data_IF_155541464629
#
_entry.id   IF_155541464629
#
_cell.length_a   1.000
_cell.length_b   1.000
_cell.length_c   1.000
_cell.angle_alpha   90.00
_cell.angle_beta   90.00
_cell.angle_gamma   90.00
#
_symmetry.space_group_name_H-M   'P 1'
#
loop_
_entity.id
_entity.type
_entity.pdbx_description
1 polymer ?
#
# COMPACT_ATOMS: atom_id res chain seq x y z
N UNK A 1 34.82 -42.39 23.22
CA UNK A 1 34.46 -41.05 23.72
C UNK A 1 34.41 -40.34 22.64
N UNK A 2 33.65 -40.50 21.56
CA UNK A 2 32.66 -39.49 21.27
C UNK A 2 33.07 -38.22 21.12
N UNK A 3 33.61 -37.65 19.42
CA UNK A 3 33.30 -36.31 19.12
C UNK A 3 31.20 -36.66 19.10
N UNK A 4 31.13 -34.84 19.05
CA UNK A 4 30.49 -34.07 17.94
C UNK A 4 31.07 -32.67 17.99
N UNK A 5 30.97 -31.86 17.36
CA UNK A 5 31.15 -30.41 16.92
C UNK A 5 29.58 -30.31 16.87
N UNK A 6 29.04 -29.33 17.57
CA UNK A 6 27.90 -28.67 17.29
C UNK A 6 28.13 -27.28 16.80
N UNK A 7 28.24 -27.34 15.46
CA UNK A 7 27.74 -26.01 14.73
C UNK A 7 26.48 -25.39 14.26
N UNK A 8 25.99 -24.27 15.29
CA UNK A 8 24.95 -23.92 14.95
C UNK A 8 24.61 -23.02 14.01
N UNK A 9 24.33 -23.38 12.57
CA UNK A 9 23.64 -22.28 11.72
C UNK A 9 22.32 -22.27 11.81
N UNK A 10 22.11 -20.96 11.71
CA UNK A 10 20.41 -20.47 11.71
C UNK A 10 20.32 -20.58 10.09
N UNK A 11 18.48 -21.22 9.97
CA UNK A 11 18.43 -21.07 8.55
C UNK A 11 17.77 -19.59 7.99
N UNK A 12 18.89 -19.35 7.02
CA UNK A 12 19.15 -18.79 5.48
C UNK A 12 17.69 -19.42 5.06
N UNK A 13 16.54 -19.14 5.36
CA UNK A 13 15.71 -18.92 3.93
C UNK A 13 15.20 -17.90 3.50
N UNK A 14 15.26 -18.15 2.11
CA UNK A 14 15.45 -16.93 0.98
C UNK A 14 14.28 -16.40 1.07
N UNK A 15 13.80 -15.02 1.71
CA UNK A 15 12.67 -14.53 1.36
C UNK A 15 12.94 -13.69 -0.15
N UNK A 16 12.22 -13.66 -0.80
CA UNK A 16 12.45 -12.61 -2.09
C UNK A 16 11.52 -11.37 -2.02
N UNK A 17 11.72 -10.27 -1.64
CA UNK A 17 10.95 -9.18 -1.62
C UNK A 17 10.67 -8.72 -3.25
N UNK A 18 10.15 -9.62 -3.98
CA UNK A 18 10.05 -9.14 -5.35
C UNK A 18 8.79 -9.57 -5.57
N UNK A 19 7.69 -9.56 -5.69
CA UNK A 19 6.31 -9.76 -6.19
C UNK A 19 5.92 -8.52 -7.05
N UNK A 20 5.74 -8.62 -8.16
CA UNK A 20 5.35 -7.67 -8.91
C UNK A 20 4.19 -6.34 -8.10
N UNK A 21 4.79 -5.31 -7.93
CA UNK A 21 3.97 -4.12 -7.37
C UNK A 21 2.36 -4.07 -7.75
N UNK A 22 2.37 -4.43 -8.81
CA UNK A 22 0.77 -4.50 -9.99
C UNK A 22 -0.21 -5.61 -9.12
N UNK A 23 0.27 -7.10 -8.47
CA UNK A 23 -0.13 -8.10 -8.09
C UNK A 23 -0.52 -7.84 -6.55
N UNK A 24 -0.12 -6.63 -6.15
CA UNK A 24 -0.27 -6.50 -4.53
C UNK A 24 -1.32 -5.17 -3.75
N UNK A 25 -0.66 -4.43 -4.84
CA UNK A 25 -1.15 -3.04 -4.01
C UNK A 25 -2.45 -2.65 -4.70
N UNK A 26 -3.44 -2.84 -3.47
CA UNK A 26 -4.71 -2.19 -3.33
C UNK A 26 -5.26 -1.83 -1.64
N UNK A 27 -5.29 -3.47 -0.82
CA UNK A 27 -4.77 -3.16 0.67
C UNK A 27 -4.72 -4.54 0.65
N UNK A 28 -5.22 -5.88 -0.21
CA UNK A 28 -4.90 -7.34 0.04
C UNK A 28 -5.54 -8.15 -0.84
N UNK A 29 -4.80 -7.61 -2.37
CA UNK A 29 -5.17 -8.15 -3.64
C UNK A 29 -4.95 -9.44 -3.78
N UNK A 30 -5.24 -10.65 -3.58
CA UNK A 30 -4.26 -11.77 -4.53
C UNK A 30 -5.48 -12.80 -4.50
N UNK A 31 -6.93 -13.61 -5.92
CA UNK A 31 -7.40 -14.47 -5.87
C UNK A 31 -8.22 -14.17 -7.47
N UNK A 32 -9.18 -15.46 -7.19
CA UNK A 32 -9.78 -15.17 -8.72
C UNK A 32 -11.42 -15.30 -8.19
N UNK A 33 -12.33 -14.46 -9.28
CA UNK A 33 -13.35 -14.35 -9.72
C UNK A 33 -14.34 -15.29 -9.24
N UNK A 34 -15.14 -15.59 -7.69
CA UNK A 34 -16.14 -15.98 -7.31
C UNK A 34 -16.85 -15.85 -6.07
N UNK A 35 -16.54 -14.64 -5.41
CA UNK A 35 -17.19 -13.86 -4.53
C UNK A 35 -17.16 -12.42 -4.13
N UNK A 36 -18.10 -12.03 -5.46
CA UNK A 36 -18.14 -10.47 -5.13
C UNK A 36 -19.72 -10.65 -4.59
N UNK A 37 -20.23 -10.51 -3.50
CA UNK A 37 -21.40 -10.38 -2.85
C UNK A 37 -22.14 -8.98 -3.43
N UNK A 38 -23.26 -9.46 -3.74
CA UNK A 38 -24.21 -8.42 -4.98
C UNK A 38 -24.77 -7.59 -4.03
N UNK A 39 -24.49 -6.32 -4.79
CA UNK A 39 -24.98 -4.82 -3.74
C UNK A 39 -26.63 -5.00 -3.19
N UNK A 40 -27.00 -6.00 -3.15
CA UNK A 40 -28.67 -5.88 -2.94
C UNK A 40 -28.61 -5.80 -1.00
N UNK A 41 -27.56 -5.41 -0.27
CA UNK A 41 -28.42 -5.70 0.99
C UNK A 41 -27.42 -4.60 1.68
N UNK A 42 -28.13 -3.39 1.69
CA UNK A 42 -27.17 -2.22 2.38
C UNK A 42 -28.87 -2.21 3.60
N UNK A 43 -28.07 -3.25 4.32
CA UNK A 43 -29.54 -3.06 5.66
C UNK A 43 -28.63 -3.11 6.93
N UNK A 44 -27.99 -2.48 7.94
CA UNK A 44 -27.71 -2.43 9.73
C UNK A 44 -26.68 -2.40 9.61
N UNK A 45 -25.62 -1.62 9.98
CA UNK A 45 -24.08 -0.81 9.15
C UNK A 45 -23.11 -1.12 10.64
N UNK A 46 -23.46 -1.95 11.88
CA UNK A 46 -23.37 -2.08 13.16
C UNK A 46 -22.57 -3.28 13.52
N UNK A 47 -22.56 -4.22 12.50
CA UNK A 47 -22.40 -5.86 12.95
C UNK A 47 -21.35 -6.19 11.96
N UNK A 48 -20.88 -5.39 10.72
CA UNK A 48 -20.53 -5.96 9.62
C UNK A 48 -18.47 -5.80 9.65
N UNK A 49 -17.81 -6.28 10.44
CA UNK A 49 -16.59 -6.59 10.00
C UNK A 49 -15.97 -6.00 9.10
N UNK A 50 -14.46 -5.41 9.11
CA UNK A 50 -13.78 -4.94 8.17
C UNK A 50 -13.52 -6.06 6.97
N UNK A 51 -14.06 -5.48 5.80
CA UNK A 51 -14.39 -6.15 4.76
C UNK A 51 -13.53 -6.15 3.65
N UNK A 52 -12.33 -7.58 3.71
CA UNK A 52 -11.20 -7.71 2.93
C UNK A 52 -11.65 -7.82 1.50
N UNK A 53 -10.84 -6.44 0.66
CA UNK A 53 -11.12 -7.18 -1.13
C UNK A 53 -9.86 -7.95 -1.29
N UNK A 54 -10.25 -8.95 -1.67
CA UNK A 54 -9.89 -10.26 -2.43
C UNK A 54 -9.46 -10.15 -3.86
N UNK A 55 -9.79 -9.15 -4.58
CA UNK A 55 -9.79 -9.40 -5.93
C UNK A 55 -9.24 -8.09 -6.18
N UNK A 56 -8.84 -6.91 -5.10
CA UNK A 56 -7.92 -5.91 -5.78
C UNK A 56 -9.51 -4.82 -5.39
N UNK A 57 -8.84 -3.72 -5.69
CA UNK A 57 -9.62 -2.56 -6.77
C UNK A 57 -9.61 -2.50 -8.08
N UNK A 58 -8.53 -2.85 -8.63
CA UNK A 58 -8.13 -2.95 -9.94
C UNK A 58 -9.70 -3.10 -11.13
N UNK A 59 -9.96 -4.24 -11.12
CA UNK A 59 -11.47 -4.05 -11.96
C UNK A 59 -12.47 -3.26 -11.71
N UNK A 60 -12.37 -2.59 -10.35
CA UNK A 60 -13.75 -1.41 -10.36
C UNK A 60 -12.56 -0.27 -10.96
N UNK A 61 -11.54 0.20 -10.69
CA UNK A 61 -11.59 1.27 -11.45
C UNK A 61 -11.66 0.95 -13.12
N UNK A 62 -10.80 -0.43 -13.41
CA UNK A 62 -11.14 -0.46 -14.59
C UNK A 62 -12.54 0.01 -15.23
N UNK A 63 -13.37 -1.08 -14.88
CA UNK A 63 -14.95 -0.44 -14.97
C UNK A 63 -15.73 0.84 -14.89
N UNK A 64 -14.88 1.80 -14.07
CA UNK A 64 -15.28 2.80 -13.95
C UNK A 64 -14.72 3.55 -14.89
N UNK A 65 -13.47 3.47 -15.78
CA UNK A 65 -12.96 4.06 -16.64
C UNK A 65 -13.25 3.69 -18.17
N UNK A 66 -14.02 2.47 -18.35
CA UNK A 66 -14.70 1.95 -19.49
C UNK A 66 -14.90 3.53 -20.96
N UNK A 67 -15.76 3.66 -20.41
CA UNK A 67 -16.24 5.15 -21.17
C UNK A 67 -15.72 6.47 -20.92
N UNK A 68 -14.09 6.11 -20.53
CA UNK A 68 -13.42 7.24 -20.15
C UNK A 68 -12.08 7.71 -20.68
N UNK A 69 -12.55 8.72 -21.54
CA UNK A 69 -10.54 8.78 -22.10
C UNK A 69 -9.56 9.55 -21.32
N UNK A 70 -8.72 7.80 -21.34
CA UNK A 70 -7.38 8.41 -20.60
C UNK A 70 -6.20 8.30 -20.71
N UNK A 71 -5.43 9.60 -20.62
CA UNK A 71 -4.14 9.59 -21.48
C UNK A 71 -2.91 9.31 -20.11
N UNK A 72 -2.63 8.33 -20.26
CA UNK A 72 -1.25 8.06 -19.05
C UNK A 72 0.16 8.63 -19.56
N UNK A 73 1.10 8.84 -18.62
CA UNK A 73 2.76 9.57 -18.70
C UNK A 73 2.05 11.02 -19.68
N UNK A 74 0.91 11.84 -18.96
CA UNK A 74 0.45 13.18 -19.47
C UNK A 74 0.80 13.80 -17.51
N UNK A 75 1.94 13.80 -17.63
CA UNK A 75 1.95 14.62 -16.11
C UNK A 75 1.65 16.41 -16.65
N UNK A 76 0.66 16.57 -15.92
CA UNK A 76 0.83 18.31 -15.72
C UNK A 76 1.45 18.84 -14.69
N UNK A 77 1.72 20.19 -15.85
CA UNK A 77 3.16 21.12 -15.08
C UNK A 77 2.54 22.24 -14.62
N UNK A 78 1.57 22.75 -15.53
CA UNK A 78 0.60 24.20 -15.29
C UNK A 78 -0.63 23.50 -15.43
N UNK A 79 -1.73 25.12 -14.96
CA UNK A 79 -2.73 25.17 -15.12
C UNK A 79 -3.56 26.38 -14.91
N UNK A 80 -3.75 26.83 -16.79
CA UNK A 80 -3.82 28.61 -16.77
C UNK A 80 -5.96 28.48 -16.31
N UNK A 81 -6.46 29.05 -15.83
CA UNK A 81 -7.54 29.60 -16.10
C UNK A 81 -8.13 31.00 -15.75
N UNK A 82 -9.41 31.28 -16.70
CA UNK A 82 -9.79 32.57 -16.59
C UNK A 82 -11.52 32.30 -16.76
N UNK A 83 -12.21 33.27 -16.85
CA UNK A 83 -13.60 33.48 -17.43
C UNK A 83 -13.96 33.23 -18.93
N UNK A 84 -13.17 32.37 -19.43
CA UNK A 84 -13.31 32.20 -20.92
C UNK A 84 -13.30 30.64 -20.92
N UNK A 85 -12.42 30.14 -19.30
CA UNK A 85 -11.92 28.92 -19.57
C UNK A 85 -10.97 27.99 -18.92
N UNK A 86 -10.47 27.09 -19.19
CA UNK A 86 -8.75 26.33 -18.41
C UNK A 86 -7.77 26.07 -19.97
N UNK A 87 -6.71 26.42 -19.57
CA UNK A 87 -5.10 25.98 -20.33
C UNK A 87 -4.45 24.94 -19.50
N UNK A 88 -4.14 23.50 -19.87
CA UNK A 88 -3.70 22.78 -19.07
C UNK A 88 -2.23 22.44 -20.24
N UNK A 89 -1.26 22.23 -19.14
CA UNK A 89 -0.06 22.65 -19.79
C UNK A 89 1.35 20.86 -19.28
N UNK A 90 1.07 20.41 -19.73
CA UNK A 90 1.55 18.94 -19.71
C UNK A 90 3.56 19.40 -19.37
N UNK A 91 3.92 18.40 -18.64
CA UNK A 91 5.86 18.92 -18.45
C UNK A 91 6.51 18.34 -19.83
N UNK A 92 5.51 17.46 -20.72
CA UNK A 92 6.07 17.50 -21.97
C UNK A 92 6.00 18.81 -23.35
N UNK A 93 5.58 19.77 -22.55
CA UNK A 93 5.55 20.84 -22.92
C UNK A 93 4.68 21.57 -24.00
N UNK A 94 3.43 20.11 -24.24
CA UNK A 94 2.54 20.41 -25.10
C UNK A 94 1.64 21.13 -24.37
N UNK A 95 0.01 21.33 -24.95
CA UNK A 95 -1.21 22.19 -23.96
C UNK A 95 -2.23 22.01 -24.86
N UNK A 96 -3.21 21.76 -23.68
CA UNK A 96 -4.68 21.80 -24.52
C UNK A 96 -5.83 22.97 -23.56
N UNK A 97 -7.19 23.06 -24.26
CA UNK A 97 -7.81 23.94 -23.71
C UNK A 97 -9.10 23.40 -23.04
N UNK A 98 -9.49 23.94 -22.42
CA UNK A 98 -11.04 22.87 -21.98
C UNK A 98 -11.74 23.97 -21.22
N UNK A 99 -13.04 23.64 -21.39
CA UNK A 99 -14.03 24.50 -20.80
C UNK A 99 -14.04 24.82 -19.41
N UNK A 100 -13.30 23.73 -18.69
CA UNK A 100 -13.40 23.00 -16.93
C UNK A 100 -12.17 22.12 -16.83
N UNK A 101 -11.59 22.29 -15.32
CA UNK A 101 -10.31 21.52 -15.44
C UNK A 101 -10.99 21.27 -13.89
N UNK A 102 -10.63 19.82 -13.53
CA UNK A 102 -11.24 18.98 -11.97
C UNK A 102 -9.70 18.82 -11.85
N UNK A 103 -9.23 18.78 -10.65
CA UNK A 103 -7.80 18.94 -10.10
C UNK A 103 -7.94 17.58 -8.89
N UNK A 104 -8.14 16.00 -8.91
CA UNK A 104 -8.25 15.21 -8.29
C UNK A 104 -6.48 14.80 -7.90
N UNK A 105 -5.12 15.29 -7.87
CA UNK A 105 -4.11 14.95 -7.50
C UNK A 105 -3.94 15.14 -5.64
N UNK A 106 -2.77 13.95 -5.46
CA UNK A 106 -2.86 13.84 -3.75
C UNK A 106 -2.28 15.44 -3.35
N UNK A 107 -3.12 15.33 -2.04
CA UNK A 107 -2.13 16.69 -1.33
C UNK A 107 -0.61 17.34 -1.36
N UNK A 108 -0.26 15.71 -1.03
CA UNK A 108 1.36 16.00 -0.88
C UNK A 108 2.09 16.61 -2.30
N UNK A 109 1.49 16.42 -3.75
CA UNK A 109 1.13 16.89 -5.03
C UNK A 109 0.99 18.60 -4.67
N UNK A 110 -0.18 18.98 -4.11
CA UNK A 110 -0.54 20.46 -3.90
C UNK A 110 0.40 21.41 -3.34
N UNK A 111 1.14 20.52 -2.60
CA UNK A 111 2.28 20.93 -1.39
C UNK A 111 3.32 21.52 -1.92
N UNK A 112 3.70 21.14 -3.01
CA UNK A 112 4.95 21.03 -4.31
C UNK A 112 4.82 22.26 -4.90
N UNK A 113 6.10 22.06 -5.97
CA UNK A 113 5.88 23.23 -7.35
C UNK A 113 5.41 22.68 -8.44
N UNK A 114 5.14 21.18 -8.69
CA UNK A 114 4.55 20.44 -9.27
C UNK A 114 3.66 20.70 -10.40
N UNK A 115 2.85 21.72 -10.10
CA UNK A 115 1.62 22.41 -10.89
C UNK A 115 1.94 23.56 -10.91
N UNK A 116 1.54 24.31 -11.62
CA UNK A 116 1.65 26.18 -11.29
C UNK A 116 0.67 26.01 -11.79
N UNK A 117 -0.55 26.78 -10.65
CA UNK A 117 -1.96 27.35 -11.25
C UNK A 117 -1.65 29.29 -11.43
N UNK A 118 -2.42 29.64 -13.00
CA UNK A 118 -1.95 31.22 -13.20
C UNK A 118 -3.87 31.68 -13.93
N UNK A 119 -4.30 32.08 -12.76
CA UNK A 119 -3.49 33.04 -11.52
C UNK A 119 -3.54 31.97 -10.65
N UNK A 120 -2.88 31.83 -9.66
CA UNK A 120 -2.74 31.23 -8.52
C UNK A 120 -3.90 30.65 -7.83
N UNK A 121 -4.13 29.63 -7.03
CA UNK A 121 -5.37 29.32 -6.32
C UNK A 121 -5.27 30.39 -5.15
N UNK A 122 -6.71 30.78 -5.24
CA UNK A 122 -7.00 31.46 -4.05
C UNK A 122 -6.11 31.56 -2.72
N UNK A 123 -6.49 32.62 -1.61
CA UNK A 123 -5.34 32.27 -0.59
C UNK A 123 -6.38 31.29 0.38
N UNK A 124 -7.40 30.91 0.58
CA UNK A 124 -8.00 29.89 1.49
C UNK A 124 -7.39 28.63 1.29
N UNK A 125 -7.39 28.24 0.05
CA UNK A 125 -6.98 27.41 -0.80
C UNK A 125 -5.97 26.69 -0.50
N UNK A 126 -5.22 27.74 -0.66
CA UNK A 126 -3.43 27.54 -0.14
C UNK A 126 -3.17 27.40 1.35
N UNK A 127 -4.14 28.47 1.88
CA UNK A 127 -3.73 28.00 3.88
C UNK A 127 -4.21 26.30 3.88
N UNK A 128 -5.69 26.44 3.39
CA UNK A 128 -5.52 25.03 3.28
C UNK A 128 -5.01 23.76 3.57
N UNK A 129 -4.56 23.64 1.94
CA UNK A 129 -3.30 23.04 1.30
C UNK A 129 -2.36 22.76 2.18
N UNK A 130 -1.57 23.71 2.74
CA UNK A 130 -0.76 23.89 4.18
C UNK A 130 -0.57 23.44 4.99
N UNK A 131 -2.56 23.56 5.73
CA UNK A 131 -2.38 23.00 7.06
C UNK A 131 -2.86 21.38 6.86
N UNK A 132 -3.34 21.06 5.68
CA UNK A 132 -3.75 19.70 5.98
C UNK A 132 -2.81 18.78 5.82
N UNK A 133 -2.51 17.69 7.13
CA UNK A 133 -1.03 16.91 7.17
C UNK A 133 -0.98 15.73 5.60
N UNK A 134 -0.03 15.38 5.73
CA UNK A 134 0.11 14.27 4.80
C UNK A 134 0.79 13.32 5.59
N UNK A 135 0.02 11.98 5.34
CA UNK A 135 0.04 11.02 6.34
C UNK A 135 1.64 10.30 5.46
N UNK A 136 1.73 9.21 5.65
CA UNK A 136 2.88 8.38 5.20
C UNK A 136 2.55 6.82 5.67
N UNK A 137 2.51 6.19 5.24
CA UNK A 137 2.40 4.37 4.99
C UNK A 137 3.16 3.94 4.56
N UNK A 138 3.91 3.17 4.83
CA UNK A 138 4.59 2.06 4.06
C UNK A 138 3.90 0.42 4.47
N UNK A 139 4.12 -0.16 3.41
CA UNK A 139 3.68 -1.37 3.33
C UNK A 139 4.82 -2.74 2.60
N UNK A 140 4.87 -3.18 3.69
CA UNK A 140 6.29 -4.48 3.40
C UNK A 140 5.53 -5.39 2.97
N UNK A 141 5.51 -6.05 1.59
CA UNK A 141 4.84 -6.99 0.94
C UNK A 141 6.27 -8.60 1.50
N UNK A 142 5.87 -9.84 2.21
CA UNK A 142 7.04 -10.42 2.26
C UNK A 142 6.25 -12.13 1.96
N UNK A 143 6.67 -12.58 0.86
CA UNK A 143 6.37 -14.23 0.20
C UNK A 143 7.55 -15.16 0.72
N UNK A 144 7.10 -16.05 1.64
CA UNK A 144 7.91 -16.58 2.14
C UNK A 144 7.28 -18.30 1.12
N UNK A 145 8.47 -19.30 1.07
CA UNK A 145 8.42 -20.53 0.29
C UNK A 145 7.55 -21.72 1.20
N UNK A 146 7.34 -21.52 2.67
CA UNK A 146 6.75 -22.20 3.70
C UNK A 146 6.30 -21.24 4.64
N UNK A 147 5.17 -21.29 5.43
CA UNK A 147 4.57 -20.71 6.89
C UNK A 147 5.53 -21.05 8.32
N UNK A 148 6.77 -20.38 8.25
CA UNK A 148 7.11 -20.50 9.87
C UNK A 148 6.26 -20.14 11.16
N UNK A 149 5.52 -19.97 10.76
CA UNK A 149 4.41 -19.38 11.88
C UNK A 149 3.23 -19.73 11.86
N UNK A 150 2.50 -19.84 12.95
CA UNK A 150 1.46 -20.80 13.12
C UNK A 150 0.30 -20.21 12.08
N UNK A 151 -0.07 -20.73 11.42
CA UNK A 151 -1.23 -20.57 10.17
C UNK A 151 -2.82 -21.35 10.99
N UNK A 152 -3.13 -20.60 12.18
CA UNK A 152 -4.53 -21.05 12.19
C UNK A 152 -5.00 -21.08 10.94
N UNK A 153 -5.10 -22.60 10.43
CA UNK A 153 -5.69 -23.39 9.31
C UNK A 153 -7.23 -23.20 9.29
N UNK A 154 -8.06 -22.90 10.35
CA UNK A 154 -9.18 -22.61 10.66
C UNK A 154 -9.96 -21.28 10.39
N UNK A 155 -8.53 -20.59 10.28
CA UNK A 155 -9.10 -18.94 10.14
C UNK A 155 -9.71 -18.58 8.98
N UNK A 156 -11.26 -18.03 8.63
CA UNK A 156 -11.64 -17.55 7.37
C UNK A 156 -11.40 -16.73 6.90
N UNK A 157 -10.50 -15.33 8.09
CA UNK A 157 -10.37 -14.11 7.43
C UNK A 157 -8.44 -13.56 7.67
N UNK A 158 -7.72 -12.84 7.60
CA UNK A 158 -6.57 -12.12 7.30
C UNK A 158 -6.50 -12.36 8.90
N UNK A 159 -5.45 -12.38 9.66
CA UNK A 159 -4.80 -12.47 11.38
C UNK A 159 -4.16 -11.42 11.21
N UNK A 160 -4.34 -10.60 12.16
CA UNK A 160 -3.58 -8.99 12.40
C UNK A 160 -2.40 -9.25 13.46
N UNK A 161 -1.17 -8.83 13.45
CA UNK A 161 -0.39 -9.23 14.69
C UNK A 161 0.05 -8.28 15.16
N UNK A 162 0.18 -7.85 16.54
CA UNK A 162 0.77 -6.73 17.04
C UNK A 162 1.91 -6.88 18.04
N UNK A 163 3.16 -6.75 17.98
CA UNK A 163 3.90 -6.10 19.19
C UNK A 163 3.84 -4.81 19.47
N UNK A 164 3.68 -5.23 20.67
CA UNK A 164 3.46 -4.37 21.43
C UNK A 164 4.68 -4.06 22.88
N UNK A 165 5.62 -2.78 23.16
CA UNK A 165 6.50 -2.56 23.54
C UNK A 165 8.06 -3.09 22.84
N UNK A 166 7.94 -2.99 21.87
CA UNK A 166 9.12 -4.15 21.11
C UNK A 166 9.78 -2.47 20.13
N UNK A 167 11.32 -2.67 20.12
CA UNK A 167 11.81 -1.92 19.52
C UNK A 167 12.31 -2.27 18.00
N UNK A 168 11.85 -2.93 17.48
CA UNK A 168 11.53 -4.05 16.28
C UNK A 168 10.62 -2.64 15.26
N UNK A 169 11.85 -2.51 14.35
CA UNK A 169 11.06 -1.67 13.18
C UNK A 169 9.43 -1.79 12.60
N UNK A 170 9.33 -2.80 12.32
CA UNK A 170 7.99 -3.39 12.42
C UNK A 170 7.24 -3.81 13.49
N UNK A 171 5.85 -3.13 13.94
CA UNK A 171 5.29 -3.57 15.02
C UNK A 171 4.01 -4.68 14.49
N UNK A 172 3.19 -3.75 13.69
CA UNK A 172 2.28 -4.84 12.76
C UNK A 172 2.56 -5.36 11.46
N UNK A 173 1.59 -6.29 11.70
CA UNK A 173 1.84 -7.71 10.29
C UNK A 173 0.48 -7.84 10.31
N UNK A 174 0.27 -8.26 9.09
CA UNK A 174 -1.13 -9.06 8.39
C UNK A 174 -0.46 -10.29 8.04
N UNK A 175 -1.54 -11.13 8.65
CA UNK A 175 -1.41 -12.87 7.41
C UNK A 175 -2.23 -13.22 6.81
N UNK A 176 -1.77 -12.95 5.51
CA UNK A 176 -2.58 -13.54 4.72
C UNK A 176 -2.91 -14.80 4.39
N UNK A 177 -2.20 -15.96 4.65
CA UNK A 177 -2.71 -16.96 4.11
C UNK A 177 -3.62 -17.70 4.30
N UNK A 178 -4.37 -17.33 5.38
CA UNK A 178 -5.74 -17.90 5.56
C UNK A 178 -6.87 -17.48 4.71
N UNK A 179 -6.40 -16.92 3.56
CA UNK A 179 -7.32 -15.86 2.78
C UNK A 179 -6.64 -16.23 1.57
N UNK A 180 -5.57 -16.10 0.57
CA UNK A 180 -4.80 -16.40 -0.38
C UNK A 180 -4.42 -18.04 -0.47
N UNK A 181 -4.13 -18.85 0.66
CA UNK A 181 -3.65 -19.82 0.50
C UNK A 181 -1.96 -19.89 0.69
N UNK A 182 -1.48 -18.78 0.68
CA UNK A 182 -0.15 -18.39 0.29
C UNK A 182 0.64 -18.09 1.56
N UNK A 183 2.02 -18.40 1.70
CA UNK A 183 3.09 -17.69 2.72
C UNK A 183 2.87 -16.02 3.09
N UNK A 184 2.01 -15.52 2.96
CA UNK A 184 1.87 -13.95 2.68
C UNK A 184 2.11 -13.44 4.18
N UNK A 185 2.60 -12.17 4.35
CA UNK A 185 2.51 -11.31 4.95
C UNK A 185 2.69 -10.01 4.81
N UNK A 186 1.95 -9.27 5.71
CA UNK A 186 2.18 -7.72 5.40
C UNK A 186 2.74 -6.90 6.68
N UNK A 187 3.67 -6.15 6.49
CA UNK A 187 4.26 -5.48 7.69
C UNK A 187 3.78 -3.80 7.51
N UNK A 188 2.84 -3.31 7.96
CA UNK A 188 2.71 -2.38 8.06
C UNK A 188 3.53 -1.31 8.94
N UNK A 189 3.46 -0.04 8.34
CA UNK A 189 4.57 1.00 9.59
C UNK A 189 4.46 2.43 8.79
N UNK A 190 3.36 3.12 9.47
CA UNK A 190 2.93 4.47 9.56
C UNK A 190 4.43 5.89 10.34
N UNK A 191 4.35 6.67 10.14
CA UNK A 191 4.76 8.07 10.41
C UNK A 191 6.26 8.08 10.66
N UNK A 192 7.12 8.71 11.35
CA UNK A 192 8.34 8.53 11.17
C UNK A 192 9.09 7.47 11.05
N UNK A 193 8.84 6.16 11.33
CA UNK A 193 9.24 4.93 11.52
C UNK A 193 8.97 4.70 9.70
N UNK A 194 7.74 4.74 9.39
CA UNK A 194 7.71 4.58 7.60
C UNK A 194 9.03 5.33 6.94
N UNK A 195 9.12 6.73 7.11
CA UNK A 195 10.38 7.84 6.92
C UNK A 195 11.36 7.32 6.94
N UNK A 196 12.35 6.29 7.93
CA UNK A 196 13.26 5.56 8.45
C UNK A 196 13.71 4.28 7.75
N UNK A 197 12.34 3.75 7.46
CA UNK A 197 12.63 2.42 6.68
C UNK A 197 12.73 2.59 5.17
N UNK A 198 12.01 3.83 4.51
CA UNK A 198 12.38 4.34 3.31
C UNK A 198 13.48 4.09 3.33
N UNK A 199 14.77 5.11 3.97
CA UNK A 199 15.87 5.00 3.44
C UNK A 199 16.84 3.98 3.85
N UNK A 200 16.56 3.39 3.85
CA UNK A 200 17.00 1.73 3.63
C UNK A 200 17.31 1.10 2.57
N UNK A 201 18.46 0.49 2.40
CA UNK A 201 18.75 -0.31 1.33
C UNK A 201 17.56 -1.58 1.71
N UNK A 202 17.33 -2.83 0.45
CA UNK A 202 16.04 -4.03 0.43
C UNK A 202 16.96 -4.96 1.32
N UNK A 203 18.16 -4.76 1.50
CA UNK A 203 18.87 -5.96 2.36
C UNK A 203 18.71 -5.79 3.62
N UNK A 204 18.81 -4.35 4.00
CA UNK A 204 18.27 -3.52 5.48
C UNK A 204 16.98 -3.99 5.94
N UNK A 205 16.28 -3.16 4.77
CA UNK A 205 15.20 -3.70 5.19
C UNK A 205 14.38 -4.99 5.73
N UNK A 206 14.75 -6.42 4.31
CA UNK A 206 15.06 -7.18 4.65
C UNK A 206 15.28 -7.86 6.34
N UNK A 207 16.73 -7.65 6.65
CA UNK A 207 17.12 -7.75 7.75
C UNK A 207 16.60 -7.26 9.21
N UNK A 208 15.72 -6.29 9.18
CA UNK A 208 14.75 -5.53 9.86
C UNK A 208 13.50 -6.13 9.79
N UNK A 209 12.63 -6.68 9.19
CA UNK A 209 11.99 -7.44 8.97
C UNK A 209 11.63 -8.64 9.47
N UNK A 210 12.41 -9.34 9.03
CA UNK A 210 12.88 -11.03 9.71
C UNK A 210 13.18 -11.08 10.67
N UNK A 211 13.86 -9.74 11.64
CA UNK A 211 14.41 -9.74 12.73
C UNK A 211 12.73 -9.28 13.64
N UNK A 212 11.66 -8.58 13.34
CA UNK A 212 11.00 -8.17 13.96
C UNK A 212 9.74 -9.41 13.69
N UNK A 213 10.08 -10.86 12.56
CA UNK A 213 9.39 -11.56 12.96
C UNK A 213 9.57 -12.62 13.07
N UNK A 214 10.92 -12.41 13.99
CA UNK A 214 11.14 -13.86 15.37
C UNK A 214 10.16 -13.94 16.20
N UNK A 215 9.81 -13.60 17.36
CA UNK A 215 8.57 -13.86 17.98
C UNK A 215 7.14 -14.09 17.65
N UNK A 216 7.37 -14.38 16.39
CA UNK A 216 5.75 -15.12 15.59
C UNK A 216 6.47 -16.70 15.11
N UNK A 217 7.59 -17.12 15.26
CA UNK A 217 8.12 -18.19 14.77
C UNK A 217 7.72 -19.40 15.58
N UNK A 218 6.99 -20.44 15.38
CA UNK A 218 6.80 -21.54 16.33
C UNK A 218 8.25 -22.08 16.63
N UNK A 219 8.69 -22.53 17.77
CA UNK A 219 9.74 -22.63 18.47
C UNK A 219 9.01 -24.44 18.02
N UNK A 220 9.95 -25.06 17.33
CA UNK A 220 9.85 -26.68 17.65
C UNK A 220 9.91 -26.91 18.77
N UNK A 221 9.02 -27.96 19.50
CA UNK A 221 9.47 -28.89 20.98
C UNK A 221 10.76 -29.56 20.61
#
# INVERSE_FOLDING_TARGET
ASGTSSDCSAPHSSARVSAAAAELSSWYGLGDASAATTAEELDDDSERGDAVFTDGLAPLVETLLEDVEVSLRASVSGIGYDEEGASVRLATGESFSADRVLVTVPIGVLKTDAIVFDPPLPFAHRTAIAAIGSGVVESLWLRFDESFWDADVDAVSAVRWSLVGSEAGITEWVNLQPVTGEAVLIGLVGADQALSLQSLSDEELLTVAVTALEPFAVVPD
#
